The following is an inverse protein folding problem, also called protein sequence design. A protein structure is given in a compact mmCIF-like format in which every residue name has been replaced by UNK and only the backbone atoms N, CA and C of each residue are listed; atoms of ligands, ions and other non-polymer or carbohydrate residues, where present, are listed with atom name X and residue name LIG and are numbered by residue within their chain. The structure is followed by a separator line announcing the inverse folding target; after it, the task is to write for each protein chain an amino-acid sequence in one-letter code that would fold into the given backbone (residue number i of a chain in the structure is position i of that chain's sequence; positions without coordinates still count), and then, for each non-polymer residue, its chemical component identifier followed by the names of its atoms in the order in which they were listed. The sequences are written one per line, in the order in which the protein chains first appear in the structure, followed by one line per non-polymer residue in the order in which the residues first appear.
data_IF_552057843209
#
_entry.id   IF_552057843209
#
_cell.length_a   1.000
_cell.length_b   1.000
_cell.length_c   1.000
_cell.angle_alpha   90.00
_cell.angle_beta   90.00
_cell.angle_gamma   90.00
#
_symmetry.space_group_name_H-M   'P 1'
#
loop_
_entity.id
_entity.type
_entity.pdbx_description
1 polymer ?
#
# COMPACT_ATOMS: atom_id res chain seq x y z
N UNK A 1 13.44 28.42 -7.94
CA UNK A 1 12.63 27.20 -7.14
C UNK A 1 12.87 25.52 -7.21
N UNK A 2 13.74 25.46 -6.49
CA UNK A 2 14.08 23.68 -6.91
C UNK A 2 12.78 22.75 -6.39
N UNK A 3 13.01 21.62 -7.38
CA UNK A 3 12.07 20.78 -7.10
C UNK A 3 11.97 20.36 -5.77
N UNK A 4 11.15 19.76 -4.53
CA UNK A 4 11.63 19.38 -3.40
C UNK A 4 12.33 18.00 -3.28
N UNK A 5 13.54 18.08 -2.37
CA UNK A 5 14.41 17.75 -2.10
C UNK A 5 14.10 15.93 -1.57
N UNK A 6 14.66 14.59 -2.85
CA UNK A 6 14.51 13.24 -2.22
C UNK A 6 15.34 12.98 -1.24
N UNK A 7 15.35 12.40 -0.16
CA UNK A 7 16.29 12.01 0.85
C UNK A 7 15.84 10.57 1.10
N UNK A 8 17.17 9.81 1.08
CA UNK A 8 17.32 8.53 1.27
C UNK A 8 17.41 8.40 3.18
N UNK A 9 16.66 7.41 3.73
CA UNK A 9 16.79 6.98 5.14
C UNK A 9 16.88 5.90 5.23
N UNK A 10 18.54 5.54 5.35
CA UNK A 10 18.67 4.33 6.04
C UNK A 10 17.81 3.65 7.61
N UNK A 11 17.33 2.69 7.73
CA UNK A 11 16.94 2.40 8.93
C UNK A 11 17.58 0.94 9.23
N UNK A 12 17.73 0.43 10.43
CA UNK A 12 17.89 -1.04 11.03
C UNK A 12 16.30 -1.22 11.42
N UNK A 13 15.83 -1.85 11.31
CA UNK A 13 14.34 -2.32 11.83
C UNK A 13 14.64 -3.54 12.91
N UNK A 14 13.72 -3.47 14.11
CA UNK A 14 14.24 -4.11 14.95
C UNK A 14 13.13 -5.53 14.68
N UNK A 15 11.58 -5.01 14.15
CA UNK A 15 10.83 -6.16 14.15
C UNK A 15 11.36 -6.84 12.88
N UNK A 16 12.24 -6.53 11.92
CA UNK A 16 12.18 -7.78 10.80
C UNK A 16 13.78 -8.47 11.41
N UNK A 17 14.48 -8.02 12.00
CA UNK A 17 15.97 -8.83 12.34
C UNK A 17 15.58 -10.62 11.96
N UNK A 18 15.10 -11.40 12.45
CA UNK A 18 14.51 -12.35 12.55
C UNK A 18 13.25 -12.72 11.23
N UNK A 19 13.48 -11.92 10.07
CA UNK A 19 12.10 -12.08 9.12
C UNK A 19 12.33 -13.54 8.94
N UNK A 20 11.46 -14.29 8.51
CA UNK A 20 11.16 -15.90 8.03
C UNK A 20 12.04 -15.85 6.72
N UNK A 21 11.15 -14.90 5.68
CA UNK A 21 12.25 -15.07 4.40
C UNK A 21 13.85 -14.93 4.50
N UNK A 22 14.26 -14.41 5.52
CA UNK A 22 15.73 -14.24 5.35
C UNK A 22 15.77 -12.74 4.66
N UNK A 23 14.95 -12.03 4.68
CA UNK A 23 14.84 -10.59 3.77
C UNK A 23 15.53 -9.15 4.70
N UNK A 24 16.34 -8.52 4.21
CA UNK A 24 16.75 -7.84 4.96
C UNK A 24 16.38 -7.04 5.78
N UNK A 25 16.81 -6.61 7.22
CA UNK A 25 15.82 -6.24 8.15
C UNK A 25 16.94 -4.30 8.08
N UNK A 26 17.93 -4.32 7.39
CA UNK A 26 18.22 -2.76 6.86
C UNK A 26 17.72 -2.38 5.72
N UNK A 27 16.51 -1.50 5.83
CA UNK A 27 15.93 -0.72 4.94
C UNK A 27 16.23 0.52 4.65
N UNK A 28 15.86 1.16 3.01
CA UNK A 28 15.95 2.25 2.70
C UNK A 28 14.33 2.93 2.70
N UNK A 29 14.07 4.05 3.18
CA UNK A 29 12.99 4.66 3.56
C UNK A 29 13.49 6.34 2.33
N UNK A 30 12.45 5.97 1.40
CA UNK A 30 12.47 7.01 0.60
C UNK A 30 11.36 8.33 1.21
N UNK A 31 12.13 9.80 1.38
CA UNK A 31 11.62 10.78 2.26
C UNK A 31 11.82 11.84 1.25
N UNK A 32 10.64 12.42 0.78
CA UNK A 32 10.89 13.63 -0.36
C UNK A 32 10.09 14.87 0.43
N UNK A 33 10.39 15.83 0.62
CA UNK A 33 10.32 17.29 1.24
C UNK A 33 9.42 18.17 0.84
N UNK A 34 8.55 18.77 0.96
CA UNK A 34 7.31 19.62 0.65
C UNK A 34 8.97 20.79 -0.13
N UNK A 35 8.08 21.66 -1.21
CA UNK A 35 8.83 22.54 -1.90
C UNK A 35 8.92 23.90 -0.99
N UNK A 36 10.27 24.21 -0.66
CA UNK A 36 9.77 25.22 0.37
C UNK A 36 10.25 24.73 2.21
N UNK A 37 10.22 23.64 2.04
CA UNK A 37 10.98 23.30 3.41
C UNK A 37 11.86 23.73 3.80
N UNK A 38 11.36 23.70 5.56
CA UNK A 38 12.27 24.49 6.55
C UNK A 38 11.37 23.90 7.84
N UNK A 39 13.10 23.60 8.44
CA UNK A 39 12.92 22.92 9.87
C UNK A 39 12.27 23.48 11.23
N UNK A 40 12.04 25.07 10.85
CA UNK A 40 11.07 26.00 11.66
C UNK A 40 10.16 25.36 11.91
N UNK A 41 9.26 24.96 11.07
CA UNK A 41 7.70 24.81 10.54
C UNK A 41 7.50 22.86 10.20
N UNK A 42 6.52 22.56 11.35
CA UNK A 42 5.66 21.21 11.39
C UNK A 42 5.28 20.68 9.96
N UNK A 43 5.44 19.53 9.57
CA UNK A 43 4.74 19.19 7.87
C UNK A 43 4.18 17.81 8.16
N UNK A 44 2.55 18.11 7.66
CA UNK A 44 2.19 16.52 7.49
C UNK A 44 2.39 15.54 6.74
N UNK A 45 2.09 14.43 7.26
CA UNK A 45 3.15 13.35 6.26
C UNK A 45 2.12 12.39 5.52
N UNK A 46 2.33 12.41 4.50
CA UNK A 46 1.79 11.15 3.31
C UNK A 46 2.80 9.90 3.51
N UNK A 47 2.23 8.54 3.88
CA UNK A 47 3.00 7.45 3.84
C UNK A 47 2.49 6.81 2.57
N UNK A 48 3.24 6.83 1.32
CA UNK A 48 2.77 5.80 0.28
C UNK A 48 3.23 4.49 0.24
N UNK A 49 2.37 3.58 0.17
CA UNK A 49 2.75 2.38 0.33
C UNK A 49 2.59 2.02 -1.68
N UNK A 50 3.38 0.84 -1.76
CA UNK A 50 3.88 0.68 -3.44
C UNK A 50 2.39 -0.35 -3.27
N UNK A 51 2.64 -0.34 -5.14
CA UNK A 51 1.65 -2.07 -5.30
C UNK A 51 2.76 -3.35 -4.89
N UNK A 52 1.94 -4.65 -5.44
CA UNK A 52 2.45 -5.63 -5.44
C UNK A 52 4.21 -5.19 -5.78
N UNK A 53 5.28 -5.68 -6.63
CA UNK A 53 6.02 -5.93 -7.28
C UNK A 53 7.05 -4.16 -7.73
N UNK A 54 5.81 -3.74 -7.04
CA UNK A 54 6.76 -2.02 -7.57
C UNK A 54 7.94 -1.47 -6.69
N UNK A 55 9.02 -0.71 -7.41
CA UNK A 55 10.26 0.20 -6.59
C UNK A 55 9.36 0.22 -5.70
N UNK A 56 10.14 0.18 -4.53
CA UNK A 56 9.64 1.27 -3.13
C UNK A 56 10.16 2.57 -3.31
N UNK A 57 9.36 3.73 -4.49
CA UNK A 57 9.84 4.89 -5.13
C UNK A 57 8.73 5.64 -5.79
N UNK A 58 8.53 6.87 -5.59
CA UNK A 58 7.81 8.46 -6.23
C UNK A 58 8.41 8.44 -7.56
N UNK A 59 9.67 8.49 -7.37
CA UNK A 59 10.74 9.25 -8.33
C UNK A 59 11.14 8.28 -9.98
N UNK A 60 10.29 6.77 -9.85
CA UNK A 60 10.17 6.10 -11.38
C UNK A 60 9.54 7.11 -12.38
N UNK A 61 9.71 6.88 -13.77
CA UNK A 61 9.26 7.29 -14.93
C UNK A 61 9.13 5.68 -16.04
N UNK A 62 8.19 5.18 -15.82
CA UNK A 62 8.01 4.34 -17.04
C UNK A 62 7.98 4.73 -18.32
N UNK A 63 7.71 5.57 -19.14
CA UNK A 63 7.26 5.98 -20.52
C UNK A 63 8.60 7.23 -20.35
N UNK A 64 8.73 7.70 -21.94
CA UNK A 64 9.01 8.70 -22.68
C UNK A 64 8.55 9.94 -22.43
N UNK A 65 6.95 9.75 -22.13
CA UNK A 65 6.17 10.78 -21.52
C UNK A 65 5.45 11.10 -20.21
N UNK A 66 5.21 11.98 -19.86
CA UNK A 66 4.82 12.34 -18.61
C UNK A 66 5.80 12.92 -17.71
N UNK A 67 5.11 13.03 -16.43
CA UNK A 67 6.16 13.54 -15.02
C UNK A 67 6.24 12.76 -14.12
N UNK A 68 7.24 12.10 -13.34
CA UNK A 68 7.27 11.17 -12.56
C UNK A 68 6.12 11.60 -11.37
N UNK A 69 5.62 10.54 -11.02
CA UNK A 69 4.51 10.99 -9.44
C UNK A 69 4.44 11.95 -8.49
N UNK A 70 6.17 11.85 -8.60
CA UNK A 70 6.31 12.77 -7.32
C UNK A 70 6.94 14.03 -7.53
N UNK A 71 6.98 14.72 -9.08
CA UNK A 71 6.56 15.91 -9.47
C UNK A 71 5.50 16.47 -9.67
N UNK A 72 4.79 15.79 -9.93
CA UNK A 72 3.01 16.60 -10.24
C UNK A 72 2.58 16.59 -8.97
N UNK A 73 2.94 15.84 -7.63
CA UNK A 73 2.69 16.24 -6.00
C UNK A 73 3.66 17.28 -5.76
N UNK A 74 4.68 17.72 -6.28
CA UNK A 74 5.06 18.55 -5.92
C UNK A 74 4.88 20.33 -6.40
N UNK A 75 4.35 19.78 -7.78
CA UNK A 75 3.73 21.31 -8.61
C UNK A 75 2.67 21.41 -7.84
N UNK A 76 1.72 20.27 -7.64
CA UNK A 76 0.40 20.58 -7.01
C UNK A 76 0.25 20.99 -5.79
N UNK A 77 1.72 20.83 -4.99
CA UNK A 77 1.77 21.59 -3.67
C UNK A 77 2.25 22.80 -3.77
N UNK A 78 3.13 23.59 -5.07
CA UNK A 78 3.44 24.83 -5.43
C UNK A 78 2.28 25.49 -5.76
N UNK A 79 1.29 24.88 -5.87
CA UNK A 79 -0.16 25.37 -6.93
C UNK A 79 -1.00 25.86 -5.57
N UNK A 80 -0.55 25.12 -4.38
CA UNK A 80 -1.71 25.02 -3.00
C UNK A 80 -2.86 24.37 -3.68
N UNK A 81 -2.91 23.25 -4.74
CA UNK A 81 -4.20 22.35 -5.11
C UNK A 81 -3.98 21.06 -4.00
N UNK A 82 -2.69 20.40 -3.44
CA UNK A 82 -2.41 19.62 -2.67
C UNK A 82 -1.88 20.28 -1.66
N UNK A 83 -2.16 20.04 -0.46
CA UNK A 83 -1.34 20.52 0.86
C UNK A 83 0.37 20.23 0.83
N UNK A 84 1.38 21.23 1.15
CA UNK A 84 2.44 21.37 1.85
C UNK A 84 2.70 19.90 2.34
N UNK A 85 3.07 18.98 1.69
CA UNK A 85 3.36 17.68 3.44
C UNK A 85 4.45 16.16 2.68
N UNK A 86 5.54 16.30 3.71
CA UNK A 86 6.09 14.95 3.64
C UNK A 86 5.75 14.15 2.61
N UNK A 87 6.13 13.17 1.79
CA UNK A 87 6.29 12.07 0.97
C UNK A 87 7.28 10.50 1.95
N UNK A 88 6.35 9.64 2.59
CA UNK A 88 7.58 8.70 2.80
C UNK A 88 6.92 7.32 2.11
N UNK A 89 7.98 6.77 1.19
CA UNK A 89 8.04 5.45 0.86
C UNK A 89 8.74 4.82 1.55
N UNK A 90 8.17 3.79 2.12
CA UNK A 90 8.90 3.27 2.96
C UNK A 90 8.73 1.54 2.20
N UNK A 91 10.80 1.00 2.16
CA UNK A 91 10.86 -0.20 1.28
C UNK A 91 10.33 -1.42 2.25
N UNK A 92 8.54 -2.08 1.73
CA UNK A 92 8.11 -3.23 2.20
C UNK A 92 8.22 -4.13 1.09
N UNK A 93 9.40 -4.47 0.40
CA UNK A 93 9.61 -5.16 -0.22
C UNK A 93 10.07 -6.56 0.01
N UNK A 94 9.91 -7.73 -0.33
CA UNK A 94 9.97 -9.00 0.48
C UNK A 94 10.76 -10.12 -0.70
N UNK A 95 11.27 -11.15 -0.75
CA UNK A 95 11.79 -11.86 -1.13
C UNK A 95 10.57 -12.56 -2.43
N UNK A 96 9.83 -12.67 -2.00
CA UNK A 96 7.89 -12.42 -2.47
C UNK A 96 7.54 -11.55 -3.34
N UNK A 97 8.26 -9.88 -3.51
CA UNK A 97 8.44 -8.94 -4.06
C UNK A 97 7.29 -8.43 -3.88
N UNK A 98 6.29 -8.38 -2.40
CA UNK A 98 5.71 -7.48 -1.18
C UNK A 98 5.19 -8.48 -0.11
N UNK A 99 4.54 -7.29 0.48
CA UNK A 99 4.36 -8.01 1.99
C UNK A 99 2.95 -7.81 2.40
N UNK A 100 1.99 -7.14 1.31
CA UNK A 100 0.74 -7.08 1.80
C UNK A 100 0.58 -6.25 3.29
N UNK A 101 1.76 -5.59 3.59
CA UNK A 101 1.93 -4.57 4.72
C UNK A 101 1.47 -5.07 5.97
N UNK A 102 1.06 -6.45 6.21
CA UNK A 102 0.52 -7.00 7.65
C UNK A 102 1.79 -8.00 8.21
N UNK A 103 1.44 -7.85 9.65
CA UNK A 103 2.34 -8.95 10.08
C UNK A 103 1.95 -10.75 9.68
N UNK A 104 2.97 -11.05 9.24
CA UNK A 104 2.48 -12.58 8.87
C UNK A 104 3.75 -13.17 9.37
N UNK A 105 3.50 -14.36 9.88
CA UNK A 105 4.80 -15.93 10.51
C UNK A 105 5.19 -15.99 8.96
N UNK A 106 5.03 -16.09 7.93
CA UNK A 106 5.42 -16.69 6.25
C UNK A 106 6.26 -15.31 5.57
N UNK A 107 6.15 -14.04 5.97
CA UNK A 107 6.37 -13.13 5.38
C UNK A 107 7.33 -11.97 6.32
N UNK A 108 7.07 -11.88 7.58
CA UNK A 108 7.72 -11.28 8.47
C UNK A 108 7.01 -9.84 9.07
N UNK A 109 7.26 -9.16 10.13
CA UNK A 109 6.27 -8.14 10.74
C UNK A 109 6.38 -6.77 10.14
N UNK A 110 5.64 -6.58 8.62
CA UNK A 110 5.77 -6.05 8.04
C UNK A 110 4.54 -4.36 8.88
N UNK A 111 3.19 -4.74 9.36
CA UNK A 111 3.14 -3.50 10.13
C UNK A 111 3.38 -3.14 10.94
N UNK A 112 4.07 -4.23 11.92
CA UNK A 112 5.20 -2.74 13.05
C UNK A 112 5.95 -2.67 12.31
N UNK A 113 7.05 -2.31 11.16
CA UNK A 113 8.06 -2.33 10.86
C UNK A 113 7.61 -0.57 10.13
N UNK A 114 5.82 -0.96 9.14
CA UNK A 114 5.30 0.46 8.94
C UNK A 114 5.56 1.55 10.09
N UNK A 115 5.16 0.93 11.69
CA UNK A 115 5.38 1.97 12.74
C UNK A 115 6.85 1.94 13.18
N UNK A 116 7.69 1.25 12.77
CA UNK A 116 9.37 1.57 13.29
C UNK A 116 9.49 3.04 12.23
N UNK A 117 8.64 2.70 10.95
CA UNK A 117 9.40 3.87 9.76
C UNK A 117 8.80 5.63 9.97
N UNK A 118 7.26 5.34 10.66
CA UNK A 118 6.33 6.33 11.09
C UNK A 118 7.61 7.01 12.48
N UNK A 119 8.24 6.03 13.58
CA UNK A 119 8.89 6.48 14.86
C UNK A 119 10.16 7.78 13.73
N UNK A 120 11.02 6.77 13.07
CA UNK A 120 12.05 7.41 12.32
C UNK A 120 11.96 8.77 11.78
N UNK A 121 10.71 8.93 11.13
CA UNK A 121 10.69 10.09 10.08
C UNK A 121 10.25 11.03 11.06
N UNK A 122 9.47 10.71 12.38
CA UNK A 122 8.70 12.03 13.55
C UNK A 122 10.15 12.39 13.82
N UNK A 123 11.15 11.40 14.23
CA UNK A 123 12.17 11.59 14.68
C UNK A 123 13.40 12.64 14.11
N UNK A 124 13.33 12.35 13.09
CA UNK A 124 14.21 13.20 11.84
C UNK A 124 13.95 13.91 11.03
N UNK A 125 12.31 14.64 10.89
CA UNK A 125 12.10 15.46 9.83
C UNK A 125 11.11 16.83 10.84
N UNK A 126 10.80 18.07 10.81
CA UNK A 126 9.86 18.23 11.20
C UNK A 126 8.61 17.96 10.81
N UNK A 127 7.55 17.54 11.49
CA UNK A 127 6.64 17.16 11.04
C UNK A 127 5.75 17.29 12.47
N UNK A 128 4.43 17.24 12.01
CA UNK A 128 3.39 17.36 13.04
C UNK A 128 2.91 16.33 13.56
N UNK A 129 3.02 16.42 15.28
CA UNK A 129 2.48 14.77 15.96
C UNK A 129 1.28 14.94 16.12
N UNK A 130 1.15 13.78 15.80
CA UNK A 130 -0.29 13.14 16.18
C UNK A 130 -0.91 12.25 14.62
N UNK A 131 -1.92 11.15 15.06
CA UNK A 131 -2.55 11.15 14.03
C UNK A 131 -3.47 11.74 12.81
N UNK A 132 -3.79 12.36 13.44
CA UNK A 132 -4.55 13.08 12.55
C UNK A 132 -3.77 13.99 11.43
N UNK A 133 -2.24 14.31 11.71
CA UNK A 133 -1.43 14.80 10.49
C UNK A 133 -0.90 13.71 9.45
N UNK A 134 -0.87 12.65 9.79
CA UNK A 134 -0.74 11.47 9.34
C UNK A 134 -2.03 10.84 8.13
N UNK A 135 -1.51 10.82 6.66
CA UNK A 135 -2.38 9.81 6.01
C UNK A 135 -1.61 8.76 5.65
N UNK A 136 -2.09 7.39 5.12
CA UNK A 136 -1.05 6.76 4.43
C UNK A 136 -2.48 6.39 3.18
N UNK A 137 -1.30 6.28 1.67
CA UNK A 137 -2.12 6.17 1.10
C UNK A 137 -1.30 5.41 0.34
N UNK A 138 -1.90 4.61 -0.93
CA UNK A 138 -1.34 3.93 -2.22
C UNK A 138 -2.08 2.78 -3.45
N UNK A 139 -1.86 2.64 -3.94
CA UNK A 139 -2.38 1.95 -5.19
C UNK A 139 -2.29 0.42 -5.09
N UNK A 140 -3.39 -0.41 -5.61
CA UNK A 140 -3.22 -1.58 -5.69
C UNK A 140 -2.54 -2.16 -4.22
N UNK A 141 -2.21 -3.52 -4.04
CA UNK A 141 -1.94 -3.87 -2.97
C UNK A 141 -1.20 -2.64 -1.83
N UNK A 142 -0.85 -2.00 -2.27
CA UNK A 142 -0.72 -0.71 -1.57
C UNK A 142 -1.44 0.07 -0.96
N UNK A 143 -3.02 0.21 -2.18
CA UNK A 143 -4.23 0.47 -1.53
C UNK A 143 -5.03 -0.18 0.04
N UNK A 144 -4.97 -1.29 -0.64
CA UNK A 144 -5.04 -3.03 0.53
C UNK A 144 -3.70 -2.08 2.01
N UNK A 145 -2.90 -2.34 1.95
CA UNK A 145 -2.45 -2.11 3.08
C UNK A 145 -2.50 -0.52 3.69
N UNK A 146 -3.06 0.43 2.84
CA UNK A 146 -3.50 1.73 3.58
C UNK A 146 -4.87 1.73 4.18
N UNK A 147 -6.15 0.57 3.68
CA UNK A 147 -6.89 -0.25 4.36
C UNK A 147 -6.65 -0.38 5.48
N UNK A 148 -5.80 -1.76 5.32
CA UNK A 148 -5.44 -2.76 6.37
C UNK A 148 -4.29 -1.62 7.60
N UNK A 149 -3.66 -0.67 7.53
CA UNK A 149 -3.25 0.30 8.31
C UNK A 149 -4.61 1.13 9.11
N UNK A 150 -5.00 1.88 8.39
CA UNK A 150 -6.36 2.38 8.91
C UNK A 150 -7.31 1.54 9.83
N UNK A 151 -7.12 0.12 9.47
CA UNK A 151 -8.02 -0.91 10.28
C UNK A 151 -7.43 -1.12 11.57
N UNK A 152 -6.00 -1.67 11.38
CA UNK A 152 -5.62 -2.33 12.83
C UNK A 152 -4.41 -1.09 13.65
N UNK A 153 -4.02 0.33 12.85
CA UNK A 153 -3.03 0.96 13.50
C UNK A 153 -3.95 2.47 13.84
N UNK A 154 -3.37 2.47 15.06
CA UNK A 154 -3.97 4.12 15.57
C UNK A 154 -3.23 5.20 15.02
N UNK A 155 -2.03 5.10 14.05
CA UNK A 155 -1.04 5.69 13.63
C UNK A 155 -1.23 7.01 12.43
N UNK A 156 -2.60 6.46 11.46
CA UNK A 156 -2.76 7.15 10.96
C UNK A 156 -4.29 7.97 11.18
N UNK A 157 -4.47 9.07 10.63
CA UNK A 157 -6.29 9.83 10.47
C UNK A 157 -6.84 9.56 9.56
N UNK A 158 -5.66 9.69 7.86
CA UNK A 158 -6.47 9.81 6.99
C UNK A 158 -6.06 8.91 6.39
N UNK A 159 -6.95 7.70 5.61
CA UNK A 159 -6.82 6.96 4.57
C UNK A 159 -7.23 6.64 2.76
N UNK A 160 -6.08 6.96 1.75
CA UNK A 160 -6.43 7.33 0.77
C UNK A 160 -5.96 5.43 -0.43
N UNK A 161 -7.09 5.32 -0.60
CA UNK A 161 -7.18 3.72 -1.50
C UNK A 161 -7.04 3.73 -2.74
N UNK A 162 -5.95 3.71 -3.70
CA UNK A 162 -6.34 3.92 -5.07
C UNK A 162 -6.25 2.81 -5.92
N UNK A 163 -7.37 2.16 -6.35
CA UNK A 163 -7.59 0.23 -6.86
C UNK A 163 -6.87 -0.44 -5.55
N UNK A 164 -7.74 -0.32 -4.35
CA UNK A 164 -7.29 -1.34 -3.29
C UNK A 164 -7.82 -2.65 -3.65
N UNK A 165 -6.68 -3.88 -3.61
CA UNK A 165 -6.89 -5.36 -3.80
C UNK A 165 -8.16 -5.48 -2.32
N UNK A 166 -9.44 -5.74 -3.12
CA UNK A 166 -10.25 -6.01 -1.82
C UNK A 166 -11.49 -6.45 -3.05
N UNK A 167 -12.44 -7.12 -2.57
CA UNK A 167 -13.46 -8.65 -2.33
C UNK A 167 -12.53 -9.72 -3.41
N UNK A 168 -11.60 -9.91 -2.88
CA UNK A 168 -10.64 -10.76 -3.62
C UNK A 168 -11.33 -11.99 -3.88
N UNK A 169 -12.05 -12.83 -4.06
CA UNK A 169 -13.25 -13.42 -5.44
C UNK A 169 -13.00 -12.67 -6.71
N UNK A 170 -13.52 -11.05 -6.81
CA UNK A 170 -13.21 -10.44 -7.96
C UNK A 170 -11.83 -10.48 -8.21
N UNK A 171 -10.64 -10.52 -7.24
CA UNK A 171 -9.68 -9.55 -8.11
C UNK A 171 -8.41 -10.66 -8.29
N UNK A 172 -8.64 -11.93 -7.20
CA UNK A 172 -7.78 -13.09 -7.36
C UNK A 172 -8.22 -14.82 -7.60
N UNK A 173 -9.51 -14.82 -7.89
CA UNK A 173 -9.61 -16.07 -8.17
C UNK A 173 -9.73 -15.86 -10.07
N UNK A 174 -10.15 -15.13 -10.53
CA UNK A 174 -9.91 -14.90 -11.92
C UNK A 174 -9.13 -15.20 -12.64
N UNK A 175 -7.88 -14.51 -11.80
CA UNK A 175 -6.47 -15.16 -12.40
C UNK A 175 -5.77 -16.46 -11.83
N UNK A 176 -6.44 -17.08 -11.48
CA UNK A 176 -5.84 -18.39 -10.85
C UNK A 176 -5.69 -19.52 -12.42
N UNK A 177 -6.48 -19.21 -13.04
CA UNK A 177 -6.52 -20.31 -14.20
C UNK A 177 -5.18 -19.54 -15.06
N UNK A 178 -4.63 -18.18 -15.10
CA UNK A 178 -3.86 -18.14 -15.99
C UNK A 178 -2.41 -18.19 -15.12
N UNK A 179 -2.35 -18.42 -13.56
CA UNK A 179 -1.04 -18.63 -12.87
C UNK A 179 -0.86 -19.95 -13.03
N UNK A 180 -1.97 -20.82 -12.79
CA UNK A 180 -1.61 -22.31 -13.45
C UNK A 180 -1.05 -22.62 -14.43
N UNK A 181 -1.38 -21.73 -15.48
CA UNK A 181 -1.23 -22.46 -16.85
C UNK A 181 0.71 -21.76 -16.74
N UNK A 182 0.81 -20.86 -16.21
CA UNK A 182 2.35 -20.21 -15.88
C UNK A 182 3.01 -21.12 -15.38
N UNK A 183 2.65 -21.51 -13.72
CA UNK A 183 3.32 -22.45 -13.56
C UNK A 183 3.73 -23.71 -13.89
N UNK A 184 2.76 -23.79 -15.00
CA UNK A 184 3.17 -25.39 -15.53
C UNK A 184 4.29 -25.19 -16.58
N UNK A 185 4.30 -23.98 -17.32
CA UNK A 185 4.92 -23.55 -18.36
C UNK A 185 6.40 -23.48 -17.80
N UNK A 186 6.69 -22.83 -16.76
CA UNK A 186 7.63 -22.49 -15.89
C UNK A 186 8.32 -23.99 -15.48
N UNK A 187 7.76 -24.77 -15.31
CA UNK A 187 8.20 -26.29 -14.66
C UNK A 187 7.84 -26.35 -13.30
N UNK A 188 6.63 -25.53 -12.95
CA UNK A 188 6.40 -25.37 -11.50
C UNK A 188 7.21 -24.39 -10.81
N UNK A 189 5.88 -24.37 -9.13
CA UNK A 189 6.21 -23.35 -8.03
C UNK A 189 7.68 -23.07 -8.06
N UNK A 190 8.58 -23.90 -8.02
CA UNK A 190 9.81 -24.00 -7.42
C UNK A 190 10.68 -23.43 -8.18
N UNK A 191 10.14 -23.87 -9.39
CA UNK A 191 11.25 -23.07 -10.96
C UNK A 191 10.85 -21.73 -10.73
N UNK A 192 9.26 -21.04 -10.82
CA UNK A 192 8.85 -19.49 -10.62
C UNK A 192 9.64 -19.13 -9.94
N UNK A 193 9.88 -19.85 -8.75
CA UNK A 193 10.74 -19.03 -7.29
C UNK A 193 12.17 -18.86 -7.61
N UNK A 194 12.57 -19.99 -8.48
CA UNK A 194 14.05 -19.73 -9.08
C UNK A 194 14.63 -18.67 -9.59
N UNK A 195 13.21 -18.10 -10.53
CA UNK A 195 14.07 -17.16 -11.56
C UNK A 195 13.16 -15.86 -11.59
N UNK A 196 13.09 -15.69 -9.82
CA UNK A 196 13.13 -14.40 -8.95
C UNK A 196 13.89 -13.41 -9.09
N UNK A 197 15.25 -13.57 -9.57
CA UNK A 197 16.34 -12.66 -9.58
C UNK A 197 16.64 -12.46 -11.53
N UNK A 198 16.24 -13.86 -11.96
CA UNK A 198 16.75 -13.61 -13.53
C UNK A 198 15.73 -13.19 -14.81
N UNK A 199 14.46 -13.35 -14.21
CA UNK A 199 13.36 -12.93 -15.15
C UNK A 199 12.74 -14.05 -15.56
N UNK A 200 11.57 -13.84 -16.40
CA UNK A 200 11.41 -12.60 -17.25
C UNK A 200 10.78 -11.40 -16.57
N UNK A 201 10.47 -11.56 -15.77
CA UNK A 201 9.46 -9.89 -14.86
C UNK A 201 8.52 -9.32 -15.91
N UNK A 202 7.89 -10.19 -16.51
CA UNK A 202 6.89 -10.31 -17.43
C UNK A 202 5.54 -9.96 -17.11
N UNK A 203 4.62 -9.28 -17.26
CA UNK A 203 3.12 -9.08 -16.47
C UNK A 203 2.69 -10.62 -16.10
N UNK A 204 2.65 -11.88 -16.67
CA UNK A 204 2.18 -13.15 -16.61
C UNK A 204 2.95 -13.83 -15.41
N UNK A 205 4.33 -13.25 -15.01
CA UNK A 205 5.91 -13.68 -14.23
C UNK A 205 4.89 -12.97 -12.82
N UNK A 206 4.77 -11.65 -12.90
CA UNK A 206 4.51 -10.85 -11.67
C UNK A 206 2.70 -11.16 -11.36
N UNK A 207 1.77 -11.31 -11.87
CA UNK A 207 0.82 -11.91 -11.64
C UNK A 207 1.09 -13.42 -11.24
N UNK A 208 1.72 -14.33 -11.45
CA UNK A 208 2.05 -15.54 -10.36
C UNK A 208 2.70 -15.45 -9.31
N UNK A 209 3.75 -14.35 -9.83
CA UNK A 209 3.99 -14.09 -8.15
C UNK A 209 3.26 -13.21 -7.32
N UNK A 210 2.66 -12.70 -7.57
CA UNK A 210 1.08 -11.95 -6.70
C UNK A 210 0.69 -13.02 -6.01
N UNK A 211 0.26 -13.95 -6.99
CA UNK A 211 -0.77 -15.11 -6.05
C UNK A 211 -0.03 -15.64 -4.90
N UNK A 212 0.92 -16.24 -6.06
CA UNK A 212 1.88 -16.96 -4.43
C UNK A 212 2.24 -16.07 -3.48
N UNK A 213 2.73 -15.08 -3.70
CA UNK A 213 2.97 -14.01 -2.15
C UNK A 213 2.10 -13.98 -1.14
N UNK A 214 0.51 -13.50 -1.98
CA UNK A 214 -0.87 -13.57 -0.80
C UNK A 214 -0.72 -15.23 -0.15
N UNK A 215 -0.42 -16.00 -1.02
CA UNK A 215 -0.48 -17.43 -0.09
C UNK A 215 0.27 -17.32 1.19
N UNK A 216 1.55 -17.10 1.28
CA UNK A 216 2.65 -16.48 2.61
C UNK A 216 2.52 -16.04 3.05
N UNK A 217 1.55 -14.27 2.52
CA UNK A 217 1.50 -13.24 3.34
C UNK A 217 0.25 -13.87 4.30
N UNK A 218 -0.92 -14.40 3.66
CA UNK A 218 -2.15 -14.22 4.60
C UNK A 218 -1.99 -16.02 5.39
N UNK A 219 -1.09 -16.80 5.22
CA UNK A 219 -1.15 -17.74 5.97
C UNK A 219 -0.69 -17.45 7.57
N UNK A 220 -1.96 -18.41 8.33
CA UNK A 220 -1.58 -18.14 9.37
C UNK A 220 -0.53 -18.76 10.55
N UNK A 221 0.18 -19.58 9.70
CA UNK A 221 1.49 -20.56 9.84
C UNK A 221 2.92 -19.98 9.50
N UNK A 222 4.25 -20.35 10.53
CA UNK A 222 5.29 -20.48 9.98
C UNK A 222 5.50 -21.50 9.05
N UNK A 223 6.90 -21.30 8.81
CA UNK A 223 7.51 -22.92 8.13
C UNK A 223 6.62 -23.69 6.85
N UNK A 224 5.69 -22.82 6.21
CA UNK A 224 4.96 -23.74 5.11
C UNK A 224 5.90 -23.16 4.05
N UNK A 225 5.87 -24.06 3.07
CA UNK A 225 6.25 -23.71 1.63
C UNK A 225 5.37 -23.09 1.08
N UNK A 226 6.15 -22.35 -0.05
CA UNK A 226 4.92 -21.58 -0.98
C UNK A 226 3.80 -22.36 -1.52
N UNK A 227 4.08 -23.86 -2.22
CA UNK A 227 3.32 -24.72 -2.16
C UNK A 227 2.42 -25.03 -1.70
N UNK A 228 2.84 -25.08 -0.38
CA UNK A 228 1.52 -25.18 1.02
C UNK A 228 1.02 -24.00 1.60
N UNK A 229 1.13 -23.39 1.07
CA UNK A 229 0.85 -22.22 1.30
C UNK A 229 -0.68 -21.40 -0.06
N UNK A 230 -0.40 -21.52 -0.77
CA UNK A 230 -1.34 -21.60 -2.05
C UNK A 230 -2.41 -21.75 -2.25
N UNK A 231 -3.43 -21.08 -2.92
CA UNK A 231 -4.81 -21.64 -2.58
C UNK A 231 -5.15 -22.68 -3.06
N UNK A 232 -4.38 -23.21 -4.30
CA UNK A 232 -4.75 -24.29 -4.63
C UNK A 232 -3.52 -25.73 -4.83
N UNK A 233 -3.55 -27.07 -5.54
CA UNK A 233 -2.42 -27.59 -5.23
C UNK A 233 -2.26 -26.94 -7.22
N UNK A 234 -0.48 -26.68 -7.39
CA UNK A 234 0.20 -26.03 -8.07
C UNK A 234 0.00 -26.76 -9.51
N UNK A 235 -0.15 -28.54 -9.37
CA UNK A 235 -0.18 -29.06 -10.30
C UNK A 235 -1.64 -29.73 -11.01
N UNK A 236 -2.58 -29.44 -10.09
CA UNK A 236 -3.89 -30.58 -10.42
C UNK A 236 -5.00 -29.25 -10.52
N UNK A 237 -4.76 -28.49 -9.99
CA UNK A 237 -5.76 -27.23 -9.95
C UNK A 237 -6.65 -27.31 -8.75
N UNK A 238 -6.47 -28.61 -7.71
CA UNK A 238 -7.32 -28.64 -7.09
C UNK A 238 -7.58 -27.69 -5.55
N UNK A 239 -8.46 -27.02 -5.39
CA UNK A 239 -8.48 -26.08 -4.65
C UNK A 239 -8.57 -26.78 -3.06
N UNK A 240 -8.12 -25.71 -2.23
CA UNK A 240 -8.09 -25.79 -0.85
C UNK A 240 -9.11 -24.46 -0.20
N UNK A 241 -9.99 -25.15 0.33
CA UNK A 241 -11.08 -24.61 0.39
C UNK A 241 -10.45 -23.53 1.91
N UNK A 242 -9.49 -24.44 2.74
CA UNK A 242 -8.82 -23.94 4.01
C UNK A 242 -8.12 -22.81 4.24
N UNK A 243 -7.35 -22.50 2.42
CA UNK A 243 -6.68 -21.74 2.69
C UNK A 243 -6.77 -20.37 2.04
N UNK A 244 -8.23 -20.71 1.44
CA UNK A 244 -9.10 -19.53 0.62
C UNK A 244 -9.48 -18.94 1.72
N UNK A 245 -10.47 -19.68 3.05
CA UNK A 245 -11.15 -19.34 4.28
C UNK A 245 -9.79 -18.27 5.01
N UNK A 246 -8.70 -19.00 5.07
CA UNK A 246 -7.77 -17.88 5.29
C UNK A 246 -7.52 -16.39 4.78
N UNK A 247 -7.17 -16.72 3.27
CA UNK A 247 -7.11 -15.01 2.77
C UNK A 247 -8.55 -14.32 2.84
N UNK A 248 -9.93 -14.90 2.97
CA UNK A 248 -10.65 -14.20 3.27
C UNK A 248 -11.02 -13.50 4.34
N UNK A 249 -9.82 -13.92 5.44
CA UNK A 249 -10.26 -12.76 6.81
C UNK A 249 -9.13 -11.89 6.72
N UNK A 250 -8.30 -11.45 5.52
CA UNK A 250 -7.86 -10.10 5.32
C UNK A 250 -8.31 -9.59 4.23
N UNK A 251 -9.59 -9.99 3.50
CA UNK A 251 -10.24 -9.01 2.85
C UNK A 251 -10.72 -7.56 3.68
N UNK A 252 -10.79 -6.53 3.39
CA UNK A 252 -10.88 -5.45 3.28
C UNK A 252 -12.82 -5.71 3.75
N UNK A 253 -13.08 -5.78 2.60
CA UNK A 253 -14.33 -6.30 2.44
C UNK A 253 -15.05 -7.08 3.98
N UNK A 254 -14.93 -8.46 4.24
CA UNK A 254 -15.12 -8.62 4.97
C UNK A 254 -14.49 -8.31 6.39
N UNK A 255 -13.46 -7.07 6.54
CA UNK A 255 -13.04 -6.71 7.82
C UNK A 255 -13.42 -5.58 8.19
N UNK A 256 -13.90 -4.65 7.84
CA UNK A 256 -15.47 -3.77 8.14
C UNK A 256 -15.97 -3.98 8.89
N UNK A 257 -16.67 -5.09 9.31
CA UNK A 257 -17.62 -5.18 10.28
C UNK A 257 -16.89 -5.40 12.05
N UNK A 258 -15.60 -6.14 12.08
CA UNK A 258 -14.62 -5.86 12.89
C UNK A 258 -13.97 -4.52 13.50
N UNK A 259 -14.09 -3.75 12.19
CA UNK A 259 -13.07 -2.52 12.15
C UNK A 259 -13.85 -1.07 12.21
N UNK A 260 -15.24 -1.43 12.61
CA UNK A 260 -16.18 -0.39 12.78
C UNK A 260 -15.63 1.17 12.95
N UNK A 261 -14.78 0.59 14.81
CA UNK A 261 -14.72 1.77 15.17
C UNK A 261 -13.47 3.05 14.90
N UNK A 262 -12.40 1.82 14.29
CA UNK A 262 -11.15 1.72 13.51
C UNK A 262 -11.52 3.47 12.77
N UNK A 263 -12.41 3.08 11.77
CA UNK A 263 -13.00 3.19 10.41
C UNK A 263 -13.49 4.48 10.70
N UNK A 264 -14.68 4.49 11.96
CA UNK A 264 -15.36 6.08 11.99
C UNK A 264 -14.13 6.78 13.02
N UNK A 265 -13.33 6.54 13.05
CA UNK A 265 -12.40 7.47 13.64
C UNK A 265 -11.67 8.37 12.86
N UNK A 266 -11.51 7.74 11.69
CA UNK A 266 -10.78 8.45 10.75
C UNK A 266 -10.98 9.95 10.18
N UNK A 267 -10.49 10.88 10.21
CA UNK A 267 -10.75 12.00 9.44
C UNK A 267 -10.95 11.68 8.08
N UNK A 268 -10.56 11.14 7.01
CA UNK A 268 -10.85 11.03 5.85
C UNK A 268 -10.13 9.39 5.98
N UNK A 269 -11.78 8.83 4.70
CA UNK A 269 -11.44 7.38 4.24
C UNK A 269 -11.67 8.12 3.11
N UNK A 270 -10.59 7.73 1.57
CA UNK A 270 -11.12 8.29 0.40
C UNK A 270 -10.64 6.33 -0.34
N UNK A 271 -11.20 6.53 -0.98
CA UNK A 271 -11.79 5.13 -1.95
C UNK A 271 -11.92 5.49 -3.04
N UNK A 272 -10.99 5.23 -4.10
CA UNK A 272 -11.39 5.39 -6.00
C UNK A 272 -10.75 4.10 -6.24
N UNK A 273 -11.42 3.90 -7.97
CA UNK A 273 -10.91 2.96 -8.70
C UNK A 273 -11.58 3.37 -10.37
N UNK A 274 -10.71 2.54 -11.02
CA UNK A 274 -11.05 2.92 -12.47
C UNK A 274 -12.11 1.66 -13.20
N UNK A 275 -13.28 2.12 -13.83
CA UNK A 275 -14.45 1.30 -13.87
C UNK A 275 -14.00 0.51 -15.01
N UNK A 276 -12.72 0.47 -15.13
CA UNK A 276 -12.52 -1.01 -16.32
C UNK A 276 -11.06 -1.36 -15.87
N UNK A 277 -10.64 -1.63 -14.23
CA UNK A 277 -9.53 -2.19 -13.61
C UNK A 277 -9.68 -3.40 -14.38
N UNK A 278 -8.59 -3.77 -14.97
CA UNK A 278 -8.01 -4.77 -15.35
C UNK A 278 -7.80 -6.15 -14.78
N UNK A 279 -7.93 -5.92 -13.45
CA UNK A 279 -7.53 -6.75 -12.27
C UNK A 279 -9.30 -6.83 -11.68
N UNK A 280 -10.52 -6.64 -12.10
CA UNK A 280 -11.29 -6.48 -11.59
C UNK A 280 -11.72 -6.22 -10.28
N UNK A 281 -10.92 -4.89 -9.65
CA UNK A 281 -10.53 -4.66 -8.49
C UNK A 281 -11.94 -3.82 -8.58
N UNK A 282 -12.49 -2.85 -8.99
CA UNK A 282 -13.72 -1.96 -9.07
C UNK A 282 -14.98 -2.81 -8.81
N UNK A 283 -14.94 -4.15 -8.97
CA UNK A 283 -16.26 -4.57 -7.97
C UNK A 283 -15.47 -5.33 -6.55
N UNK A 284 -14.86 -5.17 -6.22
CA UNK A 284 -14.27 -5.36 -4.35
C UNK A 284 -14.12 -3.67 -4.11
N UNK A 285 -13.81 -2.61 -4.79
CA UNK A 285 -14.28 -1.34 -4.50
C UNK A 285 -15.31 -1.48 -3.93
N UNK A 286 -16.50 -1.40 -5.42
CA UNK A 286 -18.06 -1.35 -5.02
C UNK A 286 -18.58 -2.50 -3.70
N UNK A 287 -18.39 -3.30 -3.74
CA UNK A 287 -18.34 -4.44 -2.38
C UNK A 287 -18.14 -3.95 -0.86
N UNK A 288 -17.13 -3.09 -1.08
CA UNK A 288 -16.23 -2.47 0.35
C UNK A 288 -17.01 -1.12 0.40
N UNK A 289 -17.40 -0.40 -0.71
CA UNK A 289 -18.37 0.87 -0.27
C UNK A 289 -19.73 0.39 0.05
N UNK A 290 -20.52 -0.47 -0.77
CA UNK A 290 -21.44 -0.90 0.16
C UNK A 290 -21.72 -1.21 1.43
N UNK A 291 -20.61 -1.96 1.94
CA UNK A 291 -20.19 -2.24 3.12
C UNK A 291 -20.33 -1.66 4.45
N UNK A 292 -19.33 -0.63 3.59
CA UNK A 292 -19.45 0.70 4.74
C UNK A 292 -20.58 1.93 4.81
N UNK A 293 -21.00 1.53 4.04
CA UNK A 293 -22.62 2.40 3.81
C UNK A 293 -23.85 1.43 4.57
N UNK A 294 -23.71 0.53 4.63
CA UNK A 294 -24.42 -0.62 5.39
C UNK A 294 -23.82 -0.48 7.12
N UNK A 295 -22.62 0.15 7.06
CA UNK A 295 -22.50 0.28 8.71
C UNK A 295 -22.24 1.70 9.12
N UNK A 296 -22.80 2.55 8.09
CA UNK A 296 -22.60 3.81 8.48
C UNK A 296 -21.33 4.73 8.41
N UNK A 297 -20.37 4.27 7.84
CA UNK A 297 -19.08 4.66 8.30
C UNK A 297 -19.30 5.97 7.03
N UNK A 298 -18.49 7.20 7.29
CA UNK A 298 -17.99 8.62 6.64
C UNK A 298 -16.83 7.98 5.71
N UNK A 299 -16.79 8.13 4.34
CA UNK A 299 -16.10 7.77 3.38
C UNK A 299 -16.31 8.35 2.29
N UNK A 300 -15.10 8.56 1.32
CA UNK A 300 -15.71 9.44 0.34
C UNK A 300 -15.06 8.06 -0.98
N UNK A 301 -16.39 7.89 -1.87
CA UNK A 301 -16.20 6.26 -3.00
C UNK A 301 -16.25 7.72 -4.28
N UNK A 302 -15.04 6.56 -5.32
CA UNK A 302 -14.98 7.28 -6.26
C UNK A 302 -14.67 6.56 -7.66
N UNK A 303 -15.15 6.16 -8.65
CA UNK A 303 -15.23 5.34 -9.72
C UNK A 303 -14.76 6.32 -10.77
N UNK A 304 -13.78 5.94 -11.36
CA UNK A 304 -13.02 7.08 -12.46
C UNK A 304 -13.17 6.68 -13.78
N UNK A 305 -12.75 7.36 -15.21
CA UNK A 305 -12.74 6.36 -16.50
C UNK A 305 -11.51 5.76 -16.46
N UNK A 306 -11.14 4.65 -17.20
CA UNK A 306 -9.82 4.34 -17.11
C UNK A 306 -10.09 2.65 -16.55
N UNK A 307 -8.64 2.14 -15.89
CA UNK A 307 -8.67 0.92 -15.50
C UNK A 307 -7.20 1.05 -14.48
N UNK A 308 -6.84 0.28 -14.10
CA UNK A 308 -5.55 -0.01 -12.94
C UNK A 308 -4.00 0.72 -13.46
N UNK A 309 -4.46 1.66 -14.79
CA UNK A 309 -3.01 2.21 -14.73
C UNK A 309 -3.25 3.49 -15.42
N UNK A 310 -2.21 4.43 -15.02
CA UNK A 310 -2.23 6.08 -15.59
C UNK A 310 -3.46 7.03 -15.05
N UNK A 311 -3.19 6.41 -13.48
CA UNK A 311 -4.19 7.19 -12.56
C UNK A 311 -3.63 8.35 -11.50
N UNK A 312 -2.03 8.80 -11.71
CA UNK A 312 -1.42 9.82 -11.37
C UNK A 312 -1.76 11.17 -10.92
N UNK A 313 -2.80 11.38 -12.01
CA UNK A 313 -3.87 12.58 -11.87
C UNK A 313 -5.21 12.70 -10.73
N UNK A 314 -5.75 11.13 -10.85
CA UNK A 314 -6.64 10.77 -9.84
C UNK A 314 -6.18 11.21 -8.09
N UNK A 315 -4.85 10.51 -8.03
CA UNK A 315 -4.07 10.63 -6.99
C UNK A 315 -3.83 11.79 -6.63
N UNK A 316 -3.50 12.76 -7.60
CA UNK A 316 -3.49 14.27 -6.72
C UNK A 316 -4.59 15.08 -6.75
N UNK A 317 -5.69 14.40 -7.26
CA UNK A 317 -7.21 14.98 -6.49
C UNK A 317 -7.56 14.43 -6.09
N UNK A 318 -7.08 13.01 -5.03
CA UNK A 318 -7.71 12.09 -4.10
C UNK A 318 -6.80 13.26 -2.49
N UNK A 319 -5.58 13.07 -3.02
CA UNK A 319 -4.66 13.74 -1.88
C UNK A 319 -5.13 14.93 -1.80
N UNK A 320 -5.32 16.29 -2.42
CA UNK A 320 -6.64 17.35 -2.63
C UNK A 320 -7.51 17.52 -1.04
N UNK A 321 -7.83 16.91 -0.76
CA UNK A 321 -8.90 16.07 0.03
C UNK A 321 -8.40 16.88 1.59
N UNK A 322 -6.76 16.35 1.47
CA UNK A 322 -6.24 15.95 2.99
C UNK A 322 -6.26 17.80 3.21
N UNK A 323 -6.27 18.76 2.45
CA UNK A 323 -6.77 20.12 2.33
C UNK A 323 -7.77 20.68 3.62
N UNK A 324 -8.63 19.90 3.51
CA UNK A 324 -10.01 19.77 3.82
C UNK A 324 -9.63 19.47 5.45
N UNK A 325 -9.30 18.60 6.22
CA UNK A 325 -8.53 17.95 7.22
C UNK A 325 -7.53 17.91 7.75
N UNK A 326 -6.62 18.76 7.20
CA UNK A 326 -5.62 19.11 7.69
C UNK A 326 -5.01 20.41 8.16
N UNK A 327 -4.93 21.08 9.29
CA UNK A 327 -4.76 22.46 9.97
C UNK A 327 -4.25 23.47 8.60
N UNK A 328 -5.12 24.22 8.46
CA UNK A 328 -4.29 24.94 7.71
C UNK A 328 -3.11 26.05 8.42
N UNK A 329 -2.68 25.42 8.19
CA UNK A 329 -1.18 26.60 9.16
C UNK A 329 -1.86 26.17 10.66
N UNK A 330 -0.49 26.04 11.45
CA UNK A 330 -0.26 26.38 13.01
C UNK A 330 -0.28 27.73 12.68
N UNK A 331 -0.82 28.71 13.29
CA UNK A 331 -0.87 30.19 13.87
C UNK A 331 1.02 30.06 14.13
N UNK A 332 1.65 30.70 14.51
CA UNK A 332 2.87 30.51 15.29
C UNK A 332 2.73 30.79 16.77
N UNK A 333 2.91 30.01 17.73
CA UNK A 333 2.67 29.84 18.96
C UNK A 333 3.10 31.67 19.61
N UNK A 334 1.58 32.10 19.63
CA UNK A 334 2.45 33.28 20.93
C UNK A 334 3.06 33.34 21.95
N UNK A 335 4.32 33.81 21.81
CA UNK A 335 5.09 33.68 23.07
C UNK A 335 4.53 34.47 24.37
N UNK A 336 4.05 33.49 24.88
CA UNK A 336 3.11 33.90 26.38
C UNK A 336 3.97 35.12 27.12
N UNK A 337 4.11 35.52 27.10
CA UNK A 337 5.58 36.40 28.00
C UNK A 337 5.05 36.55 29.79
#
# INVERSE_FOLDING_TARGET
MSAGEMLLVEHESECLRHNPLGDPFRRTVEVHLPPGYDESRSYPVVYWLSGFGARPTLATRPYAFGSAPIRRLHQAMLEGSVPAALLVVPDCTTAFGGSQYIDSPGCGAYAQYLAEVVDVVDHRFATVPGWRARAVAGKSSGGYGALIAGMTSPLFGSVLAHSPDAGFEHCYLPLLPSVLDHLGAAGGLEHLLAQRESGPHDASFMVAMSLVAMGVCYSSRAGLTAGQAFVCDPVTGRFRDEVWQQWLRHDPVRMVADHVHALSSLALLHIDVGQRDEYGMHWGARALHATLEQHGLPHRYREHAGGHHGIEHVVVEALAALKEIWPQHPEPLACAG
#
